data_IF_715541243518
#
_entry.id   IF_715541243518
#
_cell.length_a   1.000
_cell.length_b   1.000
_cell.length_c   1.000
_cell.angle_alpha   90.00
_cell.angle_beta   90.00
_cell.angle_gamma   90.00
#
_symmetry.space_group_name_H-M   'P 1'
#
loop_
_entity.id
_entity.type
_entity.pdbx_description
1 polymer ?
#
# COMPACT_ATOMS: atom_id res chain seq x y z
N UNK A 1 -43.08 -6.98 3.19
CA UNK A 1 -41.62 -7.85 2.71
C UNK A 1 -40.63 -6.16 2.35
N UNK A 2 -40.98 -5.23 2.69
CA UNK A 2 -40.13 -4.19 2.91
C UNK A 2 -38.92 -3.65 3.95
N UNK A 3 -39.25 -4.95 5.24
CA UNK A 3 -38.13 -4.43 6.17
C UNK A 3 -37.09 -5.33 6.48
N UNK A 4 -36.74 -6.50 5.60
CA UNK A 4 -36.14 -7.33 5.55
C UNK A 4 -34.40 -7.04 4.53
N UNK A 5 -34.48 -5.67 3.67
CA UNK A 5 -33.31 -5.91 2.66
C UNK A 5 -32.47 -4.13 3.74
N UNK A 6 -33.14 -4.01 5.07
CA UNK A 6 -32.24 -3.06 5.82
C UNK A 6 -31.19 -3.46 6.80
N UNK A 7 -30.98 -5.13 6.76
CA UNK A 7 -30.34 -5.72 7.78
C UNK A 7 -28.96 -6.48 7.05
N UNK A 8 -28.53 -6.15 6.19
CA UNK A 8 -27.26 -5.98 5.81
C UNK A 8 -26.26 -5.42 6.06
N UNK A 9 -25.80 -5.36 7.56
CA UNK A 9 -24.78 -4.79 7.59
C UNK A 9 -23.94 -4.69 6.45
N UNK A 10 -23.41 -3.81 5.85
CA UNK A 10 -21.85 -3.89 4.74
C UNK A 10 -20.94 -3.46 5.26
N UNK A 11 -20.33 -5.32 5.95
CA UNK A 11 -19.16 -5.46 6.71
C UNK A 11 -18.41 -5.23 5.66
N UNK A 12 -17.55 -4.06 5.02
CA UNK A 12 -16.53 -3.66 4.41
C UNK A 12 -14.97 -4.26 5.28
N UNK A 13 -14.19 -5.55 4.48
CA UNK A 13 -13.06 -5.61 5.33
C UNK A 13 -12.45 -4.49 5.26
N UNK A 14 -11.57 -3.95 6.17
CA UNK A 14 -10.38 -3.39 6.60
C UNK A 14 -9.31 -3.76 6.68
N UNK A 15 -8.31 -3.59 5.99
CA UNK A 15 -7.27 -3.80 5.48
C UNK A 15 -6.57 -2.73 6.15
N UNK A 16 -6.03 -3.30 7.71
CA UNK A 16 -5.12 -2.65 8.42
C UNK A 16 -4.26 -3.42 8.92
N UNK A 17 -3.01 -2.85 9.62
CA UNK A 17 -2.08 -3.83 10.63
C UNK A 17 -2.93 -4.39 11.62
N UNK A 18 -2.92 -6.00 11.80
CA UNK A 18 -3.22 -6.25 13.28
C UNK A 18 -2.51 -6.43 14.42
N UNK A 19 -3.10 -5.87 15.80
CA UNK A 19 -2.38 -6.47 16.82
C UNK A 19 -1.27 -7.60 16.62
N UNK A 20 -0.10 -8.22 17.20
CA UNK A 20 0.47 -9.32 17.22
C UNK A 20 0.69 -9.97 15.92
N UNK A 21 0.15 -9.05 14.52
CA UNK A 21 0.40 -10.06 13.33
C UNK A 21 1.47 -10.28 13.14
N UNK A 22 1.75 -11.40 12.57
CA UNK A 22 3.26 -12.12 11.89
C UNK A 22 2.75 -11.82 10.17
N UNK A 23 4.26 -11.38 9.69
CA UNK A 23 3.92 -11.26 8.11
C UNK A 23 3.22 -10.46 7.36
N UNK A 24 2.34 -10.11 6.30
CA UNK A 24 2.32 -8.85 5.40
C UNK A 24 0.83 -8.98 5.71
N UNK A 25 0.06 -8.00 5.09
CA UNK A 25 -1.63 -7.88 4.96
C UNK A 25 -1.84 -8.14 4.01
N UNK A 26 -2.82 -8.61 3.96
CA UNK A 26 -3.87 -9.01 3.34
C UNK A 26 -3.77 -8.56 1.79
N UNK A 27 -3.22 -9.14 0.62
CA UNK A 27 -3.36 -9.07 -0.80
C UNK A 27 -4.80 -8.32 -1.43
N UNK A 28 -4.86 -7.37 -1.86
CA UNK A 28 -6.09 -6.47 -2.75
C UNK A 28 -5.56 -6.54 -3.83
N UNK A 29 -4.16 -6.49 -4.33
CA UNK A 29 -3.90 -6.63 -5.86
C UNK A 29 -3.28 -8.28 -6.23
N UNK A 30 -3.11 -8.26 -7.45
CA UNK A 30 -2.00 -9.40 -8.04
C UNK A 30 -1.16 -9.12 -8.09
N UNK A 31 -0.20 -7.82 -7.93
CA UNK A 31 1.03 -7.60 -7.49
C UNK A 31 1.71 -7.93 -5.91
N UNK A 32 0.56 -7.31 -5.22
CA UNK A 32 0.94 -7.74 -3.54
C UNK A 32 0.87 -9.01 -3.43
N UNK A 33 0.01 -10.19 -4.23
CA UNK A 33 0.01 -11.28 -4.04
C UNK A 33 1.04 -12.17 -4.45
N UNK A 34 1.85 -11.12 -5.71
CA UNK A 34 3.03 -12.24 -5.68
C UNK A 34 4.05 -11.48 -5.38
N UNK A 35 4.26 -10.54 -4.75
CA UNK A 35 5.02 -9.85 -3.80
C UNK A 35 5.27 -10.72 -2.35
N UNK A 36 3.67 -11.51 -2.35
CA UNK A 36 4.13 -12.31 -0.89
C UNK A 36 4.43 -13.95 -1.16
N UNK A 37 4.30 -14.30 -2.77
CA UNK A 37 4.77 -15.42 -3.24
C UNK A 37 6.34 -15.55 -3.02
N UNK A 38 6.67 -14.34 -3.72
CA UNK A 38 8.18 -14.49 -4.08
C UNK A 38 8.73 -14.12 -2.37
N UNK A 39 7.68 -13.19 -1.56
CA UNK A 39 8.49 -13.61 -0.41
C UNK A 39 8.78 -14.84 0.22
N UNK A 40 7.53 -15.40 0.16
CA UNK A 40 7.41 -16.74 0.87
C UNK A 40 8.76 -17.98 0.12
N UNK A 41 9.14 -17.66 -1.09
CA UNK A 41 10.14 -18.70 -2.07
C UNK A 41 11.33 -17.73 -1.30
N UNK A 42 11.74 -16.67 -1.12
CA UNK A 42 13.10 -16.34 -0.61
C UNK A 42 12.97 -16.64 0.79
N UNK A 43 12.48 -16.60 1.65
CA UNK A 43 11.97 -17.10 2.77
C UNK A 43 12.54 -19.02 2.87
N UNK A 44 11.85 -19.50 1.92
CA UNK A 44 11.85 -20.77 2.26
C UNK A 44 13.56 -21.51 2.09
N UNK A 45 14.31 -20.74 0.97
CA UNK A 45 15.78 -21.16 0.81
C UNK A 45 16.33 -20.09 2.17
N UNK A 46 16.32 -18.79 2.71
CA UNK A 46 16.59 -18.46 3.78
C UNK A 46 16.55 -19.44 4.84
N UNK A 47 15.82 -19.72 5.34
CA UNK A 47 15.43 -21.19 6.84
C UNK A 47 16.34 -21.97 6.42
N UNK A 48 16.13 -22.74 4.83
CA UNK A 48 17.34 -23.51 4.47
C UNK A 48 18.69 -23.86 5.02
N UNK A 49 19.35 -22.43 4.54
CA UNK A 49 20.19 -21.59 4.83
C UNK A 49 20.82 -21.83 6.65
N UNK A 50 19.92 -20.97 6.72
CA UNK A 50 19.90 -20.55 8.60
C UNK A 50 20.32 -21.98 9.29
N UNK A 51 19.25 -23.28 9.11
CA UNK A 51 19.41 -24.16 9.90
C UNK A 51 20.68 -24.86 9.40
N UNK A 52 20.89 -24.75 8.11
CA UNK A 52 22.20 -25.51 7.69
C UNK A 52 23.75 -25.22 8.62
N UNK A 53 23.48 -23.88 7.99
CA UNK A 53 25.05 -22.69 8.66
C UNK A 53 24.41 -23.60 10.61
N UNK A 54 23.49 -23.33 11.16
CA UNK A 54 23.30 -23.67 12.46
C UNK A 54 23.57 -24.72 13.24
N UNK A 55 23.37 -25.16 12.10
CA UNK A 55 23.61 -26.97 12.66
C UNK A 55 25.37 -27.26 12.43
N UNK A 56 26.03 -26.74 11.21
CA UNK A 56 27.32 -26.64 11.41
C UNK A 56 28.32 -26.25 12.47
N UNK A 57 27.51 -24.78 12.72
CA UNK A 57 28.36 -24.29 14.42
C UNK A 57 27.87 -24.59 15.31
N UNK A 58 26.48 -25.23 15.11
CA UNK A 58 26.32 -26.26 16.53
C UNK A 58 27.14 -27.39 16.93
N UNK A 59 27.66 -27.90 16.02
CA UNK A 59 28.11 -28.85 15.79
C UNK A 59 30.02 -28.95 15.70
N UNK A 60 30.40 -27.95 15.20
CA UNK A 60 31.70 -27.70 15.51
C UNK A 60 32.21 -26.91 16.91
N UNK A 61 31.08 -26.39 17.66
CA UNK A 61 31.01 -25.87 19.21
C UNK A 61 31.20 -27.22 20.07
N UNK A 62 30.25 -28.26 19.39
CA UNK A 62 30.48 -28.90 20.83
C UNK A 62 31.61 -30.46 20.66
N UNK A 63 32.20 -30.09 19.46
CA UNK A 63 33.02 -31.45 18.71
C UNK A 63 34.53 -30.82 19.23
N UNK A 64 34.58 -29.23 18.71
CA UNK A 64 36.04 -28.57 18.67
C UNK A 64 35.94 -27.84 20.43
N UNK A 65 35.27 -28.09 21.70
CA UNK A 65 35.42 -27.43 22.90
C UNK A 65 36.11 -27.50 23.21
N UNK A 66 37.19 -27.20 24.17
CA UNK A 66 38.89 -27.90 24.94
C UNK A 66 38.22 -29.06 25.62
N UNK A 67 37.53 -29.24 26.50
CA UNK A 67 37.67 -30.65 26.99
C UNK A 67 37.34 -32.10 25.95
N UNK A 68 36.81 -31.51 24.86
CA UNK A 68 36.80 -32.80 23.89
C UNK A 68 38.23 -32.97 22.91
N UNK A 69 38.51 -31.64 22.69
CA UNK A 69 39.92 -31.13 21.48
C UNK A 69 40.58 -30.44 22.28
N UNK A 70 41.51 -30.96 23.19
CA UNK A 70 42.85 -29.92 23.61
C UNK A 70 43.82 -29.80 22.64
N UNK A 71 44.12 -30.37 21.61
CA UNK A 71 44.93 -30.23 20.30
C UNK A 71 44.33 -29.68 19.30
N UNK A 72 44.59 -28.30 19.10
CA UNK A 72 43.90 -28.01 17.21
C UNK A 72 44.87 -28.29 16.24
N UNK A 73 43.64 -28.91 15.56
CA UNK A 73 45.03 -29.46 13.80
C UNK A 73 45.24 -27.95 13.55
N UNK A 74 45.90 -28.27 12.69
CA UNK A 74 46.96 -27.02 12.12
C UNK A 74 47.05 -26.97 10.77
N UNK A 75 45.69 -27.27 9.96
CA UNK A 75 45.56 -27.25 8.52
C UNK A 75 44.81 -25.94 8.21
N UNK A 76 45.87 -25.07 7.51
CA UNK A 76 45.42 -23.96 6.60
C UNK A 76 44.39 -23.46 5.71
N UNK A 77 44.84 -25.04 4.92
CA UNK A 77 43.88 -24.47 2.97
C UNK A 77 42.82 -25.75 2.67
N UNK A 78 42.51 -25.27 2.07
CA UNK A 78 41.64 -26.84 1.80
C UNK A 78 40.74 -26.32 0.33
N UNK A 79 41.66 -25.87 -0.57
CA UNK A 79 41.02 -25.58 -2.03
C UNK A 79 39.62 -26.23 -2.52
N UNK A 80 39.37 -27.39 -2.43
CA UNK A 80 38.29 -28.66 -2.71
C UNK A 80 36.88 -27.51 -1.74
N UNK A 81 37.08 -27.47 -0.91
CA UNK A 81 35.72 -26.82 0.23
C UNK A 81 35.71 -25.64 0.21
N UNK A 82 36.54 -24.77 -0.56
CA UNK A 82 36.74 -23.28 -0.86
C UNK A 82 36.04 -23.25 -2.44
N UNK A 83 35.86 -24.01 -3.40
CA UNK A 83 35.37 -24.19 -4.60
C UNK A 83 34.19 -24.26 -4.52
N UNK A 84 33.77 -25.42 -3.67
CA UNK A 84 32.46 -25.99 -2.76
C UNK A 84 31.27 -24.72 -2.34
N UNK A 85 31.99 -24.37 -1.60
CA UNK A 85 31.28 -23.24 -0.76
C UNK A 85 31.45 -21.83 -1.87
N UNK A 86 31.16 -21.83 -3.05
CA UNK A 86 31.65 -20.53 -3.84
C UNK A 86 30.62 -20.92 -5.10
N UNK A 87 30.61 -22.46 -5.45
CA UNK A 87 29.42 -22.45 -6.48
C UNK A 87 27.88 -23.19 -5.50
N UNK A 88 27.90 -23.89 -4.38
CA UNK A 88 26.63 -24.05 -4.00
C UNK A 88 25.53 -22.43 -3.83
N UNK A 89 26.42 -21.49 -3.08
CA UNK A 89 25.42 -20.55 -2.90
C UNK A 89 25.39 -19.52 -4.08
N UNK A 90 26.12 -19.73 -5.13
CA UNK A 90 25.80 -19.15 -6.05
C UNK A 90 24.70 -19.63 -7.08
N UNK A 91 24.05 -21.01 -7.08
CA UNK A 91 23.14 -21.31 -7.31
C UNK A 91 22.13 -20.85 -6.97
N UNK A 92 22.14 -20.67 -5.33
CA UNK A 92 20.37 -20.64 -4.81
C UNK A 92 19.75 -19.17 -5.56
N UNK A 93 20.85 -18.17 -5.47
CA UNK A 93 20.46 -16.80 -5.87
C UNK A 93 19.82 -17.11 -7.41
N UNK A 94 20.67 -17.97 -7.93
CA UNK A 94 19.80 -18.17 -9.62
C UNK A 94 18.70 -18.69 -9.82
N UNK A 95 18.44 -19.97 -9.21
CA UNK A 95 16.97 -19.89 -8.76
C UNK A 95 15.80 -18.99 -8.05
N UNK A 96 16.42 -18.21 -6.96
CA UNK A 96 15.36 -16.59 -6.82
C UNK A 96 15.26 -16.33 -7.86
N UNK A 97 16.17 -15.35 -8.59
CA UNK A 97 16.22 -14.53 -9.37
C UNK A 97 15.08 -14.65 -10.65
N UNK A 98 14.86 -15.95 -10.74
CA UNK A 98 13.70 -16.22 -12.12
C UNK A 98 12.14 -15.69 -11.59
N UNK A 99 11.53 -15.99 -10.72
CA UNK A 99 10.29 -15.85 -10.39
C UNK A 99 10.37 -13.90 -10.08
N UNK A 100 11.74 -13.50 -9.44
CA UNK A 100 11.64 -12.44 -9.21
C UNK A 100 12.21 -11.27 -10.58
N UNK A 101 12.61 -12.07 -11.55
CA UNK A 101 12.83 -11.01 -12.63
C UNK A 101 11.40 -10.96 -13.13
N UNK A 102 10.60 -12.08 -13.10
CA UNK A 102 9.41 -12.17 -13.79
C UNK A 102 8.43 -11.18 -13.48
N UNK A 103 8.51 -11.25 -11.94
CA UNK A 103 7.34 -10.18 -11.19
C UNK A 103 7.68 -8.74 -11.06
N UNK A 104 9.11 -8.69 -11.58
CA UNK A 104 9.75 -6.94 -11.67
C UNK A 104 8.84 -6.25 -13.17
N UNK A 105 8.58 -7.73 -13.96
CA UNK A 105 8.49 -7.10 -15.28
C UNK A 105 6.77 -7.14 -15.81
N UNK A 106 6.19 -8.21 -14.55
CA UNK A 106 4.83 -7.57 -14.10
C UNK A 106 4.57 -6.82 -13.46
N UNK A 107 4.98 -5.80 -13.33
CA UNK A 107 4.96 -4.58 -12.24
C UNK A 107 5.08 -3.63 -13.40
N UNK A 108 6.27 -3.25 -13.69
CA UNK A 108 6.61 -2.12 -14.75
C UNK A 108 5.43 -2.16 -15.80
N UNK A 109 5.10 -2.90 -16.15
CA UNK A 109 3.67 -3.30 -17.05
C UNK A 109 2.95 -2.09 -16.98
N UNK A 110 3.13 -0.51 -17.77
CA UNK A 110 2.16 0.14 -17.54
C UNK A 110 0.80 -0.37 -18.12
N UNK A 111 -0.43 -0.15 -18.13
CA UNK A 111 -1.58 0.07 -18.55
C UNK A 111 -1.57 0.82 -19.82
N UNK A 112 -1.74 0.57 -20.89
CA UNK A 112 -1.93 1.60 -22.01
C UNK A 112 -3.76 2.07 -21.72
N UNK A 113 -4.40 1.64 -21.36
CA UNK A 113 -6.04 2.00 -21.25
C UNK A 113 -6.19 1.69 -19.73
N UNK A 114 -5.72 2.77 -18.80
CA UNK A 114 -6.58 2.58 -17.76
C UNK A 114 -8.28 3.26 -17.33
N UNK A 115 -8.85 2.61 -16.75
CA UNK A 115 -10.46 3.11 -16.55
C UNK A 115 -10.84 4.31 -16.03
N UNK A 116 -9.16 4.34 -14.53
CA UNK A 116 -9.47 5.97 -14.44
C UNK A 116 -8.01 6.25 -13.85
N UNK A 117 -7.56 7.91 -13.94
CA UNK A 117 -5.89 8.42 -13.72
C UNK A 117 -6.06 9.19 -12.69
N UNK A 118 -5.46 8.67 -11.24
CA UNK A 118 -5.41 9.40 -10.03
C UNK A 118 -3.82 9.71 -10.24
N UNK A 119 -4.46 11.59 -9.83
CA UNK A 119 -3.21 12.46 -9.43
C UNK A 119 -3.02 12.37 -7.90
N UNK A 120 -2.22 12.04 -7.68
CA UNK A 120 -1.66 11.97 -5.75
C UNK A 120 -0.22 12.91 -6.01
N UNK A 121 -0.51 14.34 -4.96
CA UNK A 121 0.44 15.32 -5.10
C UNK A 121 1.06 15.33 -3.97
N UNK A 122 1.96 14.94 -3.00
CA UNK A 122 2.61 15.24 -1.68
C UNK A 122 2.95 17.15 -1.53
N UNK A 123 2.47 16.62 0.00
CA UNK A 123 2.53 18.06 0.11
C UNK A 123 3.19 18.60 1.95
N UNK A 124 3.92 19.10 2.46
CA UNK A 124 4.84 19.07 3.35
C UNK A 124 3.26 19.73 4.04
N UNK A 125 3.52 19.77 5.85
CA UNK A 125 2.16 19.67 6.62
C UNK A 125 1.89 21.32 6.86
N UNK A 126 1.50 21.60 6.29
CA UNK A 126 0.97 23.32 5.79
C UNK A 126 -0.47 22.98 7.09
N UNK A 127 -0.26 24.30 7.82
CA UNK A 127 -1.68 24.36 7.97
C UNK A 127 -2.75 25.01 7.25
N UNK A 128 -3.29 24.62 6.99
CA UNK A 128 -4.91 25.50 6.37
C UNK A 128 -5.24 26.53 7.48
N UNK A 129 -5.60 27.38 6.79
CA UNK A 129 -6.97 27.74 8.44
C UNK A 129 -7.62 27.61 8.95
N UNK A 130 -8.06 27.61 10.38
CA UNK A 130 -8.76 26.81 10.88
C UNK A 130 -10.27 27.13 10.24
N UNK A 131 -11.14 25.99 9.79
CA UNK A 131 -12.78 26.01 10.10
C UNK A 131 -13.50 25.85 11.10
N UNK A 132 -12.28 25.77 12.52
CA UNK A 132 -13.21 26.25 13.72
C UNK A 132 -11.59 26.62 14.33
N UNK A 133 -11.70 27.82 15.51
CA UNK A 133 -11.05 28.59 15.93
C UNK A 133 -10.80 27.76 17.41
N UNK A 134 -10.05 26.65 17.33
CA UNK A 134 -9.53 26.28 18.38
C UNK A 134 -8.76 24.51 18.04
N UNK A 135 -8.75 24.10 16.62
CA UNK A 135 -8.58 23.01 16.62
C UNK A 135 -6.85 22.89 16.04
N UNK A 136 -5.91 22.39 16.42
CA UNK A 136 -4.36 22.72 16.18
C UNK A 136 -3.79 21.42 15.38
N UNK A 137 -4.98 20.02 14.88
CA UNK A 137 -4.34 19.33 14.59
C UNK A 137 -4.65 18.87 12.97
N UNK A 138 -5.11 19.70 12.46
CA UNK A 138 -5.39 19.00 10.71
C UNK A 138 -3.88 19.18 9.92
N UNK A 139 -3.88 18.21 9.64
CA UNK A 139 -2.17 18.44 9.05
C UNK A 139 -2.41 18.02 7.69
N UNK A 140 -2.32 18.59 6.39
CA UNK A 140 -2.67 17.96 5.04
C UNK A 140 -1.50 17.69 4.47
N UNK A 141 -1.94 16.03 3.77
CA UNK A 141 -1.27 14.67 3.66
C UNK A 141 -1.29 14.46 2.09
N UNK A 142 -2.26 14.91 1.23
CA UNK A 142 -2.17 14.68 0.04
C UNK A 142 -3.24 15.33 -0.87
N UNK A 143 -2.65 15.94 -1.92
CA UNK A 143 -3.94 16.35 -2.96
C UNK A 143 -3.91 15.59 -3.97
N UNK A 144 -5.68 15.04 -4.11
CA UNK A 144 -5.72 14.11 -4.99
C UNK A 144 -6.57 14.82 -5.98
N UNK A 145 -6.54 14.45 -7.60
CA UNK A 145 -7.24 14.71 -8.80
C UNK A 145 -7.80 13.86 -9.53
N UNK A 146 -8.88 13.25 -9.97
CA UNK A 146 -9.36 12.58 -10.69
C UNK A 146 -9.39 13.36 -12.53
N UNK A 147 -8.40 12.64 -12.92
CA UNK A 147 -8.25 13.81 -14.53
C UNK A 147 -9.48 13.15 -15.33
N UNK A 148 -10.02 12.17 -15.25
CA UNK A 148 -10.88 11.81 -16.81
C UNK A 148 -12.01 12.42 -16.12
N UNK A 149 -12.74 13.02 -15.10
CA UNK A 149 -14.02 13.49 -14.66
C UNK A 149 -14.20 15.17 -15.22
N UNK A 150 -13.94 15.38 -16.12
CA UNK A 150 -14.24 16.72 -16.94
C UNK A 150 -15.87 16.47 -17.36
N UNK A 151 -16.47 17.44 -16.87
CA UNK A 151 -17.94 17.41 -17.14
C UNK A 151 -18.29 19.06 -17.83
N UNK A 152 -17.04 20.09 -17.88
CA UNK A 152 -16.27 21.17 -18.40
C UNK A 152 -15.38 21.73 -17.77
N UNK A 153 -14.81 22.70 -19.15
CA UNK A 153 -13.01 22.96 -19.01
C UNK A 153 -12.42 23.79 -17.67
N UNK A 154 -13.05 23.44 -16.48
CA UNK A 154 -12.41 23.67 -15.34
C UNK A 154 -12.22 23.16 -13.92
N UNK A 155 -13.12 22.10 -13.57
CA UNK A 155 -12.81 21.26 -12.28
C UNK A 155 -12.83 19.52 -12.70
N UNK A 156 -11.55 19.65 -12.89
CA UNK A 156 -10.94 18.19 -12.45
C UNK A 156 -11.19 17.97 -10.75
N UNK A 157 -12.38 16.91 -10.42
CA UNK A 157 -12.77 16.58 -9.61
C UNK A 157 -11.46 16.39 -8.22
N UNK A 158 -11.20 17.59 -7.67
CA UNK A 158 -9.88 17.83 -7.13
C UNK A 158 -10.42 18.10 -5.39
N UNK A 159 -9.53 17.34 -4.63
CA UNK A 159 -9.94 17.31 -3.02
C UNK A 159 -8.44 17.39 -2.01
N UNK A 160 -8.71 18.14 -1.02
CA UNK A 160 -7.25 17.77 -0.09
C UNK A 160 -7.55 16.61 1.14
N UNK A 161 -6.97 15.60 1.65
CA UNK A 161 -7.16 14.48 2.73
C UNK A 161 -6.32 15.21 3.69
N UNK A 162 -6.49 14.89 4.98
CA UNK A 162 -5.97 15.60 6.21
C UNK A 162 -6.63 14.35 6.83
N UNK A 163 -5.49 14.24 8.02
CA UNK A 163 -5.73 13.23 9.09
C UNK A 163 -6.65 13.72 9.79
N UNK A 164 -7.40 13.10 10.65
CA UNK A 164 -8.39 12.95 11.17
C UNK A 164 -7.89 13.08 13.10
N UNK A 165 -7.86 13.85 13.66
CA UNK A 165 -7.29 14.21 15.21
C UNK A 165 -7.82 13.33 15.96
N UNK A 166 -6.72 12.65 17.87
CA UNK A 166 -7.77 11.85 18.47
C UNK A 166 -9.07 12.36 19.02
N UNK A 167 -9.04 13.49 19.04
CA UNK A 167 -10.52 14.13 19.91
C UNK A 167 -11.78 13.86 18.92
N UNK A 168 -11.49 13.95 17.24
CA UNK A 168 -12.44 14.00 16.05
C UNK A 168 -12.68 12.67 16.07
N UNK A 169 -11.71 11.31 16.38
CA UNK A 169 -12.14 10.51 15.85
C UNK A 169 -13.50 9.50 16.97
N UNK A 170 -14.10 9.17 15.72
CA UNK A 170 -15.82 8.02 15.97
C UNK A 170 -15.12 7.01 16.02
N UNK A 171 -16.05 6.03 17.42
CA UNK A 171 -15.74 4.71 17.85
C UNK A 171 -15.81 3.90 16.95
N UNK A 172 -13.85 2.65 17.25
CA UNK A 172 -13.64 1.88 15.87
C UNK A 172 -12.89 2.54 14.78
N UNK A 173 -12.25 3.99 14.20
CA UNK A 173 -12.30 4.73 13.69
C UNK A 173 -10.39 4.30 14.28
N UNK A 174 -9.42 3.71 13.04
CA UNK A 174 -8.05 3.49 13.20
C UNK A 174 -7.42 5.36 13.79
N UNK A 175 -6.75 5.03 15.61
CA UNK A 175 -5.90 6.24 15.43
C UNK A 175 -4.92 6.38 14.56
N UNK A 176 -4.80 7.70 14.72
CA UNK A 176 -3.84 7.93 13.49
C UNK A 176 -4.54 7.77 12.05
N UNK A 177 -4.28 6.47 11.09
CA UNK A 177 -4.74 6.02 10.23
C UNK A 177 -5.86 6.73 9.35
N UNK A 178 -6.59 7.42 9.81
CA UNK A 178 -7.44 8.05 9.32
C UNK A 178 -7.64 9.41 8.87
N UNK A 179 -8.46 9.54 7.78
CA UNK A 179 -8.63 10.93 6.89
C UNK A 179 -10.23 11.71 6.76
N UNK A 180 -10.06 12.68 6.58
CA UNK A 180 -11.21 13.01 5.95
C UNK A 180 -11.75 12.78 5.07
N UNK A 181 -11.11 12.79 3.64
CA UNK A 181 -11.01 12.78 2.62
C UNK A 181 -10.77 11.78 1.54
N UNK A 182 -11.72 10.35 1.41
CA UNK A 182 -10.64 9.19 0.85
C UNK A 182 -10.75 8.98 0.03
N UNK A 183 -9.62 8.26 -1.24
CA UNK A 183 -9.28 8.29 -2.88
C UNK A 183 -10.41 6.99 -2.74
N UNK A 184 -11.36 7.46 -3.69
CA UNK A 184 -12.08 6.01 -3.98
C UNK A 184 -11.95 5.34 -5.60
N UNK A 185 -11.75 4.21 -5.82
CA UNK A 185 -11.46 3.39 -7.20
C UNK A 185 -12.30 2.57 -7.01
N UNK A 186 -13.22 2.21 -8.48
CA UNK A 186 -13.56 1.61 -8.60
C UNK A 186 -12.75 -0.23 -8.82
N UNK A 187 -14.02 -1.28 -8.15
CA UNK A 187 -13.14 -2.55 -8.49
C UNK A 187 -12.93 -3.18 -9.61
N UNK A 188 -12.31 -4.05 -9.46
CA UNK A 188 -11.76 -5.12 -10.75
C UNK A 188 -11.33 -4.24 -12.09
N UNK A 189 -10.86 -3.09 -12.29
CA UNK A 189 -10.57 -2.34 -13.02
C UNK A 189 -9.04 -1.88 -13.25
N UNK A 190 -8.40 -1.80 -14.02
CA UNK A 190 -6.88 -1.05 -13.89
C UNK A 190 -6.85 0.45 -13.68
N UNK A 191 -6.47 0.96 -12.81
CA UNK A 191 -6.10 2.46 -12.38
C UNK A 191 -4.66 2.86 -12.67
N UNK A 192 -4.77 3.98 -13.36
CA UNK A 192 -3.47 4.62 -13.05
C UNK A 192 -3.42 5.40 -12.05
N UNK A 193 -2.19 5.88 -11.55
CA UNK A 193 -1.84 6.47 -10.01
C UNK A 193 -0.80 7.22 -10.57
N UNK A 194 -1.08 8.82 -10.75
CA UNK A 194 0.67 8.93 -10.95
C UNK A 194 0.92 10.09 -9.52
N UNK A 195 1.99 9.78 -9.44
CA UNK A 195 2.51 10.54 -7.95
C UNK A 195 3.88 11.39 -8.40
N UNK A 196 3.45 12.73 -7.34
CA UNK A 196 4.05 13.25 -6.77
C UNK A 196 4.12 14.55 -6.24
N UNK A 197 5.21 15.30 -5.94
CA UNK A 197 5.52 15.90 -4.77
C UNK A 197 5.72 18.21 -5.20
N UNK A 198 5.15 18.87 -4.08
CA UNK A 198 4.79 19.94 -4.75
C UNK A 198 6.13 20.62 -4.16
N UNK A 199 6.95 20.29 -3.24
CA UNK A 199 7.92 20.46 -2.02
C UNK A 199 9.00 19.45 -1.78
N UNK A 200 8.90 19.21 -0.68
CA UNK A 200 9.91 17.47 -0.64
C UNK A 200 9.36 16.49 -0.90
N UNK A 201 10.06 15.73 -0.77
CA UNK A 201 10.60 13.65 -0.82
C UNK A 201 9.11 13.38 0.12
N UNK A 202 8.14 12.64 -0.69
CA UNK A 202 7.29 11.61 -0.06
C UNK A 202 7.44 10.52 -0.50
N UNK A 203 6.57 9.54 -0.04
CA UNK A 203 6.32 8.31 -1.26
C UNK A 203 4.61 8.27 -0.66
N UNK A 204 3.72 7.57 -1.33
CA UNK A 204 2.97 7.15 -1.15
C UNK A 204 2.70 5.81 -1.55
N UNK A 205 2.28 5.26 -0.91
CA UNK A 205 2.50 3.20 0.38
C UNK A 205 1.28 3.03 0.68
N UNK A 206 0.90 1.85 -0.34
CA UNK A 206 -0.36 1.27 0.45
C UNK A 206 0.03 -0.16 0.41
N UNK A 207 0.27 -0.95 1.60
CA UNK A 207 1.19 -2.45 1.80
C UNK A 207 -0.18 -3.54 1.46
N UNK A 208 -1.36 -3.32 1.61
CA UNK A 208 -1.98 -4.44 0.96
C UNK A 208 -2.35 -4.02 -0.46
N UNK A 209 -2.32 -3.35 -1.66
CA UNK A 209 -1.56 -3.41 -2.68
C UNK A 209 -0.68 -3.49 -3.42
N UNK A 210 0.54 -3.61 -2.55
CA UNK A 210 1.88 -3.52 -2.93
C UNK A 210 2.55 -2.79 -3.29
N UNK A 211 2.11 -1.01 -3.35
CA UNK A 211 2.46 -0.24 -4.14
C UNK A 211 3.42 0.55 -2.82
N UNK A 212 4.76 0.84 -3.33
CA UNK A 212 5.51 1.89 -2.57
C UNK A 212 5.62 2.76 -3.74
N UNK A 213 5.59 4.46 -3.74
CA UNK A 213 6.24 5.01 -5.14
C UNK A 213 6.59 6.54 -4.59
N UNK A 214 7.93 6.79 -4.92
CA UNK A 214 8.01 8.47 -4.19
C UNK A 214 7.76 9.01 -5.16
N UNK A 215 7.09 10.50 -4.14
CA UNK A 215 6.59 11.60 -4.31
C UNK A 215 7.87 12.71 -4.41
N UNK A 216 8.42 12.52 -5.65
CA UNK A 216 9.26 13.60 -5.77
C UNK A 216 9.25 15.00 -6.86
N UNK A 217 9.53 16.22 -6.19
CA UNK A 217 8.86 17.45 -6.84
C UNK A 217 9.79 17.42 -7.97
N UNK A 218 9.01 18.02 -9.08
CA UNK A 218 9.67 17.92 -10.32
C UNK A 218 9.68 16.37 -11.16
N UNK A 219 9.11 15.76 -10.68
CA UNK A 219 9.08 14.22 -11.26
C UNK A 219 7.65 13.78 -11.35
N UNK A 220 6.87 13.20 -12.30
CA UNK A 220 5.61 12.40 -12.46
C UNK A 220 5.65 11.12 -12.62
N UNK A 221 6.17 10.40 -11.26
CA UNK A 221 6.08 8.90 -11.18
C UNK A 221 4.48 8.19 -11.52
N UNK A 222 4.59 7.21 -12.08
CA UNK A 222 3.44 6.53 -12.52
C UNK A 222 3.52 4.69 -11.83
N UNK A 223 2.61 4.63 -11.71
CA UNK A 223 2.22 2.92 -11.23
C UNK A 223 0.49 2.79 -11.64
N UNK A 224 0.67 1.52 -11.65
CA UNK A 224 -0.78 0.92 -12.31
C UNK A 224 -1.06 0.32 -10.66
N UNK A 225 -2.46 -0.33 -10.93
CA UNK A 225 -3.16 -0.94 -9.73
C UNK A 225 -4.48 -1.48 -10.19
N UNK A 226 -4.49 -2.81 -9.83
CA UNK A 226 -6.07 -3.34 -9.88
C UNK A 226 -6.42 -3.89 -8.61
N UNK A 227 -7.63 -3.39 -8.15
CA UNK A 227 -8.18 -3.95 -6.77
C UNK A 227 -8.62 -5.19 -7.14
N UNK A 228 -8.56 -6.19 -6.43
CA UNK A 228 -8.88 -7.30 -6.53
C UNK A 228 -11.25 -7.87 -5.67
N UNK A 229 -11.05 -6.91 -4.41
CA UNK A 229 -12.08 -6.91 -3.59
C UNK A 229 -12.28 -5.46 -3.25
N UNK A 230 -13.77 -5.35 -3.27
CA UNK A 230 -14.18 -4.38 -2.15
C UNK A 230 -13.47 -4.33 -0.92
N UNK A 231 -13.34 -3.03 0.02
CA UNK A 231 -12.77 -2.93 1.26
C UNK A 231 -12.15 -1.78 1.08
N UNK A 232 -11.33 -1.37 2.52
CA UNK A 232 -10.82 -0.22 2.92
C UNK A 232 -9.35 -0.59 3.00
N UNK A 233 -8.39 -0.46 2.28
CA UNK A 233 -7.03 -0.09 2.62
C UNK A 233 -6.26 0.88 3.11
N UNK A 234 -5.35 0.28 4.10
CA UNK A 234 -4.66 1.70 4.80
C UNK A 234 -3.54 1.89 3.97
N UNK A 235 -2.82 3.35 4.11
CA UNK A 235 -1.31 3.44 3.89
C UNK A 235 -0.76 4.73 4.83
N UNK A 236 0.67 4.88 4.18
CA UNK A 236 1.13 5.78 5.66
C UNK A 236 2.32 6.50 4.43
N UNK A 237 3.06 7.58 4.60
CA UNK A 237 4.20 7.82 3.50
C UNK A 237 5.42 7.30 4.62
N UNK A 238 6.22 6.76 3.63
CA UNK A 238 7.29 5.90 3.42
C UNK A 238 8.57 6.69 3.72
N UNK A 239 8.66 7.59 3.31
CA UNK A 239 9.79 8.48 3.11
C UNK A 239 9.62 9.55 3.89
N UNK A 240 10.75 10.15 4.44
CA UNK A 240 11.58 11.25 5.43
C UNK A 240 11.30 12.29 5.06
N UNK A 241 9.69 13.01 5.02
CA UNK A 241 9.50 14.37 4.34
C UNK A 241 9.60 15.68 5.89
N UNK A 242 10.47 15.13 7.26
CA UNK A 242 10.53 15.87 8.27
C UNK A 242 9.95 15.70 9.74
N UNK A 243 9.52 16.65 10.35
CA UNK A 243 8.98 16.82 11.78
C UNK A 243 7.49 15.92 11.77
N UNK A 244 6.66 16.33 10.96
CA UNK A 244 5.28 15.82 11.30
C UNK A 244 5.24 14.33 10.26
N UNK A 245 6.27 13.40 9.77
CA UNK A 245 6.66 12.77 8.82
C UNK A 245 5.42 11.54 9.01
N UNK A 246 5.60 11.26 10.74
CA UNK A 246 4.99 9.95 11.19
C UNK A 246 3.09 10.00 10.95
N UNK A 247 3.23 11.79 10.75
CA UNK A 247 1.63 11.96 10.80
C UNK A 247 1.39 12.74 9.57
N UNK A 248 1.84 12.66 8.18
CA UNK A 248 1.31 12.51 7.06
C UNK A 248 1.28 11.13 6.77
N UNK A 249 0.20 10.92 6.88
CA UNK A 249 -0.03 9.32 6.13
C UNK A 249 -1.17 9.93 4.37
N UNK A 250 0.03 8.89 4.08
CA UNK A 250 -0.29 8.80 2.35
C UNK A 250 -1.98 8.46 2.81
N UNK A 251 -2.72 9.30 2.14
CA UNK A 251 -4.08 8.57 2.07
C UNK A 251 -3.61 7.39 0.33
N UNK A 252 -2.71 6.81 0.82
CA UNK A 252 -3.03 5.37 0.44
C UNK A 252 -4.57 4.63 1.20
N UNK A 253 -5.67 5.30 1.84
CA UNK A 253 -6.75 4.95 1.68
C UNK A 253 -7.75 5.37 0.26
N UNK A 254 -7.45 3.72 -0.17
CA UNK A 254 -7.98 3.49 -1.00
C UNK A 254 -9.26 3.23 0.02
N UNK A 255 -10.30 4.80 0.36
CA UNK A 255 -11.40 4.16 1.41
C UNK A 255 -12.34 3.58 0.09
N UNK A 256 -13.10 2.19 0.56
CA UNK A 256 -14.16 1.58 0.70
C UNK A 256 -14.62 1.65 -1.17
N UNK A 257 -13.78 0.49 -1.59
CA UNK A 257 -15.10 0.83 -2.61
C UNK A 257 -16.38 -0.21 -2.48
N UNK A 258 -17.05 0.63 -3.32
CA UNK A 258 -18.12 0.72 -3.51
C UNK A 258 -18.86 -0.40 -4.32
N UNK A 259 -19.60 -1.20 -4.18
CA UNK A 259 -20.38 -1.98 -5.00
C UNK A 259 -21.22 -0.46 -5.98
N UNK A 260 -21.84 -0.93 -6.96
CA UNK A 260 -22.49 -0.45 -7.97
C UNK A 260 -23.90 0.05 -7.29
N UNK A 261 -24.19 -0.73 -6.30
CA UNK A 261 -25.61 -0.33 -5.51
C UNK A 261 -25.79 0.41 -4.61
N UNK A 262 -24.93 1.39 -4.09
CA UNK A 262 -24.27 2.05 -2.68
C UNK A 262 -24.54 3.70 -3.49
N UNK A 263 -23.69 3.28 -4.49
CA UNK A 263 -24.03 4.83 -5.26
C UNK A 263 -26.01 4.87 -5.88
N UNK A 264 -26.38 4.37 -5.89
CA UNK A 264 -27.82 4.71 -6.27
C UNK A 264 -28.92 4.94 -4.98
N UNK A 265 -28.24 4.53 -3.73
CA UNK A 265 -28.95 4.87 -2.34
C UNK A 265 -28.32 6.50 -1.92
N UNK A 266 -27.14 6.48 -2.03
CA UNK A 266 -27.09 8.15 -1.58
C UNK A 266 -27.41 9.39 -2.47
N UNK A 267 -27.74 8.93 -3.77
CA UNK A 267 -28.83 9.94 -4.74
C UNK A 267 -30.16 10.16 -3.63
N UNK A 268 -30.28 9.65 -3.01
CA UNK A 268 -32.02 9.86 -2.90
C UNK A 268 -32.06 10.80 -0.90
N UNK A 269 -30.81 10.41 -0.79
CA UNK A 269 -30.99 10.64 1.17
C UNK A 269 -30.09 12.12 1.75
N UNK A 270 -29.06 12.68 1.07
CA UNK A 270 -28.23 13.59 1.79
C UNK A 270 -28.10 14.71 1.59
N UNK A 271 -29.06 15.67 2.46
CA UNK A 271 -28.81 17.42 2.47
C UNK A 271 -27.67 17.77 2.90
N UNK A 272 -26.74 17.30 3.15
CA UNK A 272 -25.65 17.78 3.97
C UNK A 272 -24.25 18.33 2.97
N UNK A 273 -23.81 19.45 2.74
CA UNK A 273 -22.70 19.71 1.83
C UNK A 273 -21.65 19.10 1.48
N UNK A 274 -21.08 18.15 2.23
CA UNK A 274 -20.44 17.03 1.77
C UNK A 274 -21.04 16.02 0.77
N UNK A 275 -22.20 15.60 0.70
CA UNK A 275 -22.51 14.66 -0.24
C UNK A 275 -22.72 15.47 -2.11
N UNK A 276 -22.35 16.30 -1.90
CA UNK A 276 -22.74 17.04 -3.17
C UNK A 276 -21.35 16.53 -4.58
N UNK A 277 -19.85 16.48 -3.75
CA UNK A 277 -18.94 16.57 -4.48
C UNK A 277 -19.09 14.97 -4.57
N UNK A 278 -19.37 14.07 -3.63
CA UNK A 278 -19.29 12.87 -3.93
C UNK A 278 -20.62 12.52 -5.35
N UNK A 279 -21.60 13.37 -4.72
CA UNK A 279 -22.61 12.67 -6.24
C UNK A 279 -22.28 12.75 -7.51
N UNK A 280 -21.49 13.98 -7.42
CA UNK A 280 -20.86 13.91 -8.64
C UNK A 280 -19.79 13.38 -9.46
N UNK A 281 -19.06 12.41 -8.50
CA UNK A 281 -18.37 11.46 -8.61
C UNK A 281 -18.63 10.55 -9.34
N UNK A 282 -19.77 10.16 -8.35
CA UNK A 282 -20.85 8.77 -8.60
C UNK A 282 -21.61 9.00 -9.50
N UNK A 283 -22.36 10.46 -10.23
CA UNK A 283 -23.08 10.03 -11.34
C UNK A 283 -22.07 9.79 -12.61
N UNK A 284 -20.71 10.19 -12.45
CA UNK A 284 -20.01 10.09 -13.56
C UNK A 284 -19.63 9.03 -14.05
N UNK A 285 -18.66 8.15 -12.86
CA UNK A 285 -19.15 6.47 -12.65
C UNK A 285 -20.04 5.55 -13.86
N UNK A 286 -20.80 5.61 -12.79
CA UNK A 286 -22.32 5.03 -13.77
C UNK A 286 -22.53 5.04 -15.33
N UNK A 287 -22.46 6.10 -15.76
CA UNK A 287 -22.71 6.56 -16.96
C UNK A 287 -21.65 5.77 -17.94
N UNK A 288 -20.58 5.41 -17.75
CA UNK A 288 -19.26 4.59 -17.92
C UNK A 288 -19.51 3.06 -18.02
N UNK A 289 -20.07 3.00 -17.06
CA UNK A 289 -19.80 1.37 -16.10
C UNK A 289 -20.88 0.85 -17.01
N UNK A 290 -21.84 1.41 -17.18
CA UNK A 290 -23.13 0.88 -18.03
C UNK A 290 -22.80 0.65 -19.94
N UNK A 291 -21.80 1.44 -20.16
CA UNK A 291 -21.05 1.57 -21.79
C UNK A 291 -20.17 0.27 -21.89
N UNK A 292 -19.38 -0.75 -21.20
CA UNK A 292 -19.04 -1.59 -21.50
C UNK A 292 -19.34 -2.86 -20.90
#
# INVERSE_FOLDING_TARGET
MIVLEWLFLTIAPCDAAEPWQLGSQDAATPMMQGIIDLHHDIFFFLILILVFVSRILVRALWHFQKEKNPIPQRIVHGTTIEILRTIFPSIIPMFIAIPSFALLYSMDEVVVNPAITIKAIGHQWYRSAPLHEGDLSATKCLKNMYSDYNSSDEQSLTFDSYTIPEDDLELGQLRLLEVDNRVVVPAKSHLRIIVTSADVLHSWAVPSSGVKCDAVPGRLNQTSISVQREGVYYGQCSEICGTNHAFMRAPGKIGRLLSPLWLSRTTQGASHPRSKLLQRAAGAVWSRGARQ
#
